data_IF_524587308085
#
_entry.id   IF_524587308085
#
_cell.length_a   1.000
_cell.length_b   1.000
_cell.length_c   1.000
_cell.angle_alpha   90.00
_cell.angle_beta   90.00
_cell.angle_gamma   90.00
#
_symmetry.space_group_name_H-M   'P 1'
#
loop_
_entity.id
_entity.type
_entity.pdbx_description
1 polymer ?
#
# COMPACT_ATOMS: atom_id res chain seq x y z
N UNK A 1 -76.15 29.36 17.54
CA UNK A 1 -75.57 28.50 16.05
C UNK A 1 -74.96 29.43 15.58
N UNK A 2 -73.56 29.06 15.49
CA UNK A 2 -72.55 27.44 16.09
C UNK A 2 -70.79 27.64 15.04
N UNK A 3 -70.29 28.81 15.47
CA UNK A 3 -69.11 29.28 14.69
C UNK A 3 -67.68 27.88 14.44
N UNK A 4 -67.69 26.98 13.07
CA UNK A 4 -66.98 25.70 13.23
C UNK A 4 -65.92 26.49 12.91
N UNK A 5 -65.16 27.03 14.05
CA UNK A 5 -63.46 26.79 13.84
C UNK A 5 -62.94 25.83 13.44
N UNK A 6 -62.35 26.18 11.73
CA UNK A 6 -61.72 25.10 11.54
C UNK A 6 -60.37 24.97 12.03
N UNK A 7 -59.87 24.40 12.95
CA UNK A 7 -58.84 23.54 13.58
C UNK A 7 -58.36 23.09 12.45
N UNK A 8 -57.50 23.98 12.01
CA UNK A 8 -56.62 23.73 11.05
C UNK A 8 -55.43 22.91 12.50
N UNK A 9 -55.62 21.64 12.74
CA UNK A 9 -54.33 21.02 12.94
C UNK A 9 -53.56 21.20 12.29
N UNK A 10 -52.47 22.18 11.84
CA UNK A 10 -50.80 22.12 11.86
C UNK A 10 -50.31 21.15 13.17
N UNK A 11 -50.46 19.87 12.57
CA UNK A 11 -49.25 18.82 12.81
C UNK A 11 -48.00 19.44 12.40
N UNK A 12 -47.50 20.46 13.22
CA UNK A 12 -46.21 20.65 13.69
C UNK A 12 -45.82 19.19 13.86
N UNK A 13 -45.17 18.46 13.09
CA UNK A 13 -44.29 18.14 12.84
C UNK A 13 -43.28 18.05 13.70
N UNK A 14 -43.80 17.29 14.81
CA UNK A 14 -42.89 16.35 15.94
C UNK A 14 -41.62 15.47 15.29
N UNK A 15 -41.00 15.90 14.17
CA UNK A 15 -40.16 14.96 13.75
C UNK A 15 -38.94 15.80 14.85
N UNK A 16 -38.43 14.90 15.72
CA UNK A 16 -38.30 15.30 17.05
C UNK A 16 -36.82 15.04 15.86
N UNK A 17 -35.41 16.39 15.98
CA UNK A 17 -34.99 16.71 15.62
C UNK A 17 -33.42 15.65 16.60
N UNK A 18 -33.83 14.07 16.18
CA UNK A 18 -32.67 13.43 16.84
C UNK A 18 -31.94 13.57 15.86
N UNK A 19 -30.54 13.99 16.14
CA UNK A 19 -29.43 14.16 15.25
C UNK A 19 -28.61 13.52 14.59
N UNK A 20 -28.52 12.92 13.33
CA UNK A 20 -28.76 11.78 12.35
C UNK A 20 -27.14 11.57 13.26
N UNK A 21 -27.17 10.46 13.74
CA UNK A 21 -26.20 9.59 13.98
C UNK A 21 -24.80 8.93 13.27
N UNK A 22 -24.63 9.03 12.86
CA UNK A 22 -23.57 7.47 12.20
C UNK A 22 -22.74 7.15 12.65
N UNK A 23 -23.08 5.75 12.84
CA UNK A 23 -22.35 4.79 14.29
C UNK A 23 -21.50 3.91 13.37
N UNK A 24 -20.69 3.79 13.59
CA UNK A 24 -19.53 3.45 13.11
C UNK A 24 -18.74 2.00 14.17
N UNK A 25 -18.79 0.94 13.81
CA UNK A 25 -18.45 0.03 14.66
C UNK A 25 -16.83 -0.65 13.65
N UNK A 26 -15.80 -0.40 14.74
CA UNK A 26 -14.51 -0.37 13.88
C UNK A 26 -13.92 -2.14 14.42
N UNK A 27 -13.57 -2.47 13.70
CA UNK A 27 -13.15 -3.92 13.39
C UNK A 27 -12.06 -4.04 13.78
N UNK A 28 -11.02 -4.97 15.33
CA UNK A 28 -9.84 -4.56 15.73
C UNK A 28 -8.80 -5.05 14.33
N UNK A 29 -9.16 -5.64 13.60
CA UNK A 29 -8.28 -6.10 11.91
C UNK A 29 -8.54 -6.24 11.03
N UNK A 30 -8.22 -6.52 9.92
CA UNK A 30 -8.51 -6.42 8.59
C UNK A 30 -7.49 -7.09 7.98
N UNK A 31 -7.83 -7.80 6.94
CA UNK A 31 -6.34 -8.65 5.70
C UNK A 31 -7.69 -8.17 4.76
N UNK A 32 -6.89 -6.90 3.55
CA UNK A 32 -7.50 -6.77 2.46
C UNK A 32 -6.96 -7.59 1.24
N UNK A 33 -7.44 -7.51 -0.10
CA UNK A 33 -6.90 -7.95 -1.35
C UNK A 33 -6.62 -6.67 -2.03
N UNK A 34 -6.88 -5.43 -1.71
CA UNK A 34 -7.03 -4.71 -2.37
C UNK A 34 -5.51 -3.96 -1.61
N UNK A 35 -5.07 -2.42 -2.74
CA UNK A 35 -4.21 -1.55 -1.28
C UNK A 35 -5.14 -0.09 -1.12
N UNK A 36 -6.05 -0.28 -1.94
CA UNK A 36 -7.08 1.00 -1.32
C UNK A 36 -7.78 0.55 -0.21
N UNK A 37 -7.90 1.52 0.87
CA UNK A 37 -8.63 1.30 2.04
C UNK A 37 -9.44 2.46 2.27
N UNK A 38 -11.02 1.76 2.12
CA UNK A 38 -12.17 2.46 2.83
C UNK A 38 -12.40 2.33 3.84
N UNK A 39 -13.49 2.97 4.37
CA UNK A 39 -13.90 2.78 5.58
C UNK A 39 -15.04 1.42 5.73
N UNK A 40 -15.49 1.21 4.77
CA UNK A 40 -16.46 -0.05 4.38
C UNK A 40 -16.09 -1.30 4.50
N UNK A 41 -14.38 -1.25 4.24
CA UNK A 41 -13.58 -2.71 4.70
C UNK A 41 -13.37 -2.78 5.78
N UNK A 42 -13.09 -1.85 6.78
CA UNK A 42 -12.67 -1.87 8.20
C UNK A 42 -13.65 -1.87 9.33
N UNK A 43 -14.88 -0.89 9.22
CA UNK A 43 -16.28 -1.10 9.79
C UNK A 43 -17.23 -1.58 9.45
N UNK A 44 -18.30 -1.63 9.75
CA UNK A 44 -19.51 -1.90 10.17
C UNK A 44 -20.16 -0.41 9.89
N UNK A 45 -21.08 0.30 9.55
CA UNK A 45 -21.68 1.25 9.41
C UNK A 45 -22.90 1.10 9.33
N UNK A 46 -23.67 2.26 10.18
CA UNK A 46 -25.11 2.27 10.05
C UNK A 46 -25.05 3.85 10.62
N UNK A 47 -26.29 4.05 9.07
CA UNK A 47 -27.01 5.66 9.30
C UNK A 47 -28.34 5.51 8.97
N UNK A 48 -29.08 6.55 9.27
CA UNK A 48 -30.99 6.52 8.98
C UNK A 48 -30.76 6.73 7.31
N UNK A 49 -29.95 7.66 6.78
CA UNK A 49 -30.04 8.13 5.53
C UNK A 49 -29.11 7.36 4.59
N UNK A 50 -29.73 6.08 3.67
CA UNK A 50 -28.95 5.43 2.66
C UNK A 50 -27.43 5.89 1.75
N UNK A 51 -28.05 7.20 1.69
CA UNK A 51 -27.21 7.81 0.57
C UNK A 51 -26.01 8.46 1.64
N UNK A 52 -26.08 9.09 2.82
CA UNK A 52 -25.00 8.95 3.90
C UNK A 52 -24.31 7.75 4.05
N UNK A 53 -25.22 6.62 4.36
CA UNK A 53 -24.17 5.35 4.64
C UNK A 53 -23.28 5.23 3.60
N UNK A 54 -23.75 5.04 2.43
CA UNK A 54 -23.00 4.99 1.28
C UNK A 54 -21.67 5.84 1.14
N UNK A 55 -22.24 6.81 1.25
CA UNK A 55 -21.08 8.26 1.08
C UNK A 55 -19.57 7.83 2.23
N UNK A 56 -20.24 7.49 3.34
CA UNK A 56 -19.07 7.10 4.94
C UNK A 56 -18.79 5.86 3.88
N UNK A 57 -19.38 4.75 3.58
CA UNK A 57 -18.65 3.17 3.56
C UNK A 57 -17.32 3.55 2.76
N UNK A 58 -17.91 4.58 1.48
CA UNK A 58 -16.89 4.66 0.42
C UNK A 58 -15.75 5.82 0.61
N UNK A 59 -15.82 6.11 1.48
CA UNK A 59 -14.65 7.09 2.03
C UNK A 59 -13.28 6.73 2.52
N UNK A 60 -12.38 6.93 1.57
CA UNK A 60 -10.92 6.42 1.15
C UNK A 60 -10.36 7.15 2.35
N UNK A 61 -9.49 6.36 2.78
CA UNK A 61 -8.52 6.59 4.63
C UNK A 61 -7.21 6.47 3.96
N UNK A 62 -6.77 5.91 2.80
CA UNK A 62 -5.62 5.95 2.25
C UNK A 62 -5.13 4.73 1.91
N UNK A 63 -3.88 4.18 1.49
CA UNK A 63 -3.40 3.03 0.51
C UNK A 63 -2.50 2.30 1.40
N UNK A 64 -2.22 0.93 1.22
CA UNK A 64 -1.49 0.20 1.34
C UNK A 64 -0.08 0.24 0.75
N UNK A 65 1.05 -0.25 0.88
CA UNK A 65 2.11 -0.51 -0.05
C UNK A 65 3.11 -1.77 -0.22
N UNK A 66 3.08 -2.71 -1.13
CA UNK A 66 4.02 -3.81 -0.70
C UNK A 66 5.18 -3.31 -0.07
N UNK A 67 6.00 -2.27 0.32
CA UNK A 67 6.95 -1.97 0.74
C UNK A 67 6.23 -1.66 2.31
N UNK A 68 4.69 -1.28 2.60
CA UNK A 68 4.32 -0.96 4.00
C UNK A 68 2.89 -1.63 4.09
N UNK A 69 3.31 -3.48 4.23
CA UNK A 69 2.19 -3.99 3.86
C UNK A 69 0.70 -3.82 5.48
N UNK A 70 1.32 -3.15 5.80
CA UNK A 70 0.37 -2.73 7.17
C UNK A 70 0.87 -1.25 7.65
N UNK A 71 -0.90 -1.21 8.17
CA UNK A 71 -1.07 0.05 8.85
C UNK A 71 -2.15 0.41 9.86
N UNK A 72 -1.84 0.81 10.89
CA UNK A 72 -2.96 1.26 12.14
C UNK A 72 -3.96 2.21 11.32
N UNK A 73 -5.30 1.98 11.36
CA UNK A 73 -5.79 3.48 11.21
C UNK A 73 -6.50 3.59 12.61
N UNK A 74 -6.58 5.40 13.21
CA UNK A 74 -7.52 5.30 14.06
C UNK A 74 -8.55 6.13 13.96
N UNK A 75 -9.27 6.13 15.18
CA UNK A 75 -10.62 6.63 14.85
C UNK A 75 -10.60 7.87 14.84
N UNK A 76 -9.84 9.24 15.20
CA UNK A 76 -9.44 10.39 14.59
C UNK A 76 -9.04 10.47 13.48
N UNK A 77 -8.44 9.96 12.72
CA UNK A 77 -8.07 9.67 11.10
C UNK A 77 -9.28 9.30 10.73
N UNK A 78 -10.47 8.84 10.97
CA UNK A 78 -11.67 8.07 10.00
C UNK A 78 -12.53 9.76 10.67
N UNK A 79 -12.45 10.15 11.69
CA UNK A 79 -13.07 11.48 12.01
C UNK A 79 -12.70 12.33 11.08
N UNK A 80 -11.27 12.57 10.98
CA UNK A 80 -11.15 14.05 9.83
C UNK A 80 -11.54 13.78 8.38
N UNK A 81 -11.83 12.31 8.17
CA UNK A 81 -11.69 11.78 6.97
C UNK A 81 -13.38 11.92 6.43
N UNK A 82 -14.21 11.63 7.94
CA UNK A 82 -15.32 12.11 7.20
C UNK A 82 -16.05 13.11 7.47
N UNK A 83 -15.22 14.03 8.46
CA UNK A 83 -15.66 15.46 8.19
C UNK A 83 -15.36 16.63 7.16
N UNK A 84 -14.43 15.65 6.26
CA UNK A 84 -14.12 16.45 4.38
C UNK A 84 -15.42 15.91 3.59
N UNK A 85 -15.75 15.00 4.17
CA UNK A 85 -17.32 14.44 3.44
C UNK A 85 -18.27 15.52 3.93
N UNK A 86 -19.45 15.55 2.88
CA UNK A 86 -20.64 15.84 2.72
C UNK A 86 -21.49 15.38 3.16
N UNK A 87 -21.50 14.39 4.00
CA UNK A 87 -22.48 13.93 4.62
C UNK A 87 -24.04 14.40 4.91
N UNK A 88 -25.00 14.04 4.09
CA UNK A 88 -26.37 14.56 4.51
C UNK A 88 -26.61 14.26 5.80
N UNK A 89 -26.85 15.71 6.66
CA UNK A 89 -27.83 15.94 7.59
C UNK A 89 -26.64 15.36 8.96
N UNK A 90 -25.79 15.17 8.69
CA UNK A 90 -24.76 14.30 9.91
C UNK A 90 -25.01 15.38 11.09
N UNK A 91 -25.19 14.79 11.84
CA UNK A 91 -24.98 15.53 13.18
C UNK A 91 -24.04 15.21 14.38
N UNK A 92 -23.79 13.99 14.47
CA UNK A 92 -22.97 13.23 15.37
C UNK A 92 -21.96 11.86 14.77
N UNK A 93 -20.70 11.44 15.02
CA UNK A 93 -20.00 10.55 14.83
C UNK A 93 -20.04 9.88 15.72
N UNK A 94 -20.56 8.58 16.00
CA UNK A 94 -20.46 7.36 17.18
C UNK A 94 -19.87 6.21 16.58
N UNK A 95 -17.94 6.13 17.43
CA UNK A 95 -17.51 5.15 17.32
C UNK A 95 -17.27 3.93 18.43
N UNK A 96 -17.74 2.59 17.68
CA UNK A 96 -17.93 1.74 18.94
C UNK A 96 -16.79 0.16 18.29
N UNK A 97 -16.82 -0.14 19.01
CA UNK A 97 -15.78 -1.77 18.74
C UNK A 97 -14.57 -0.91 19.41
N UNK A 98 -13.41 -1.86 18.18
CA UNK A 98 -11.71 -1.52 18.57
C UNK A 98 -11.75 0.35 18.45
N UNK A 99 -10.98 0.83 19.31
CA UNK A 99 -9.97 2.07 19.39
C UNK A 99 -9.30 2.22 18.25
N UNK A 100 -9.04 1.03 17.57
CA UNK A 100 -8.10 1.30 16.54
C UNK A 100 -8.02 -0.15 15.18
N UNK A 101 -7.88 0.32 14.18
CA UNK A 101 -8.00 -1.23 13.14
C UNK A 101 -6.48 -1.54 12.45
N UNK A 102 -5.94 -2.59 12.61
CA UNK A 102 -4.46 -3.10 12.07
C UNK A 102 -5.24 -3.67 11.21
N UNK A 103 -4.45 -3.02 9.75
CA UNK A 103 -4.89 -3.89 8.47
C UNK A 103 -3.67 -3.91 7.72
N UNK A 104 -3.84 -4.99 6.91
CA UNK A 104 -2.84 -5.10 6.40
C UNK A 104 -3.12 -6.44 4.68
N UNK A 105 -2.43 -6.10 4.13
CA UNK A 105 -2.53 -6.81 2.82
C UNK A 105 -2.51 -8.09 3.01
N UNK A 106 -3.03 -9.06 1.85
CA UNK A 106 -3.13 -10.04 1.76
C UNK A 106 -2.12 -10.88 1.10
N UNK A 107 -1.75 -11.82 1.15
CA UNK A 107 -0.11 -11.64 0.16
C UNK A 107 0.47 -12.53 1.14
N UNK A 108 2.50 -12.99 0.70
CA UNK A 108 3.15 -13.48 1.35
C UNK A 108 4.32 -12.75 1.46
N UNK A 109 5.52 -12.61 1.88
CA UNK A 109 6.90 -11.86 2.17
C UNK A 109 7.39 -12.66 1.29
N UNK A 110 8.22 -12.36 0.10
CA UNK A 110 9.25 -12.89 -0.40
C UNK A 110 10.69 -13.01 0.12
N UNK A 111 11.20 -14.11 0.52
CA UNK A 111 12.95 -14.07 1.19
C UNK A 111 13.67 -13.85 0.66
N UNK A 112 14.32 -12.74 1.09
CA UNK A 112 15.28 -11.68 0.48
C UNK A 112 16.75 -12.72 -0.14
N UNK A 113 16.67 -13.68 0.60
CA UNK A 113 18.02 -14.87 -0.10
C UNK A 113 17.46 -15.18 -1.45
N UNK A 114 15.66 -15.56 -1.70
CA UNK A 114 15.74 -15.51 -2.99
C UNK A 114 15.72 -14.76 -3.98
N UNK A 115 15.32 -13.89 -3.45
CA UNK A 115 15.76 -12.11 -4.55
C UNK A 115 16.78 -12.05 -5.00
N UNK A 116 17.83 -12.26 -3.59
CA UNK A 116 19.22 -11.53 -4.16
C UNK A 116 20.15 -13.26 -5.10
N UNK A 117 19.47 -14.28 -5.10
CA UNK A 117 19.80 -15.95 -6.18
C UNK A 117 19.01 -14.70 -7.31
N UNK A 118 17.95 -14.64 -7.79
CA UNK A 118 17.57 -14.30 -8.88
C UNK A 118 18.02 -12.98 -9.25
N UNK A 119 18.30 -12.01 -8.32
CA UNK A 119 19.18 -11.22 -9.27
C UNK A 119 20.18 -11.18 -9.64
N UNK A 120 21.26 -11.95 -8.36
CA UNK A 120 22.58 -12.87 -9.24
C UNK A 120 22.71 -13.58 -10.69
N UNK A 121 21.83 -14.22 -10.49
CA UNK A 121 21.44 -15.17 -11.78
C UNK A 121 21.06 -13.73 -13.16
N UNK A 122 20.43 -12.90 -13.23
CA UNK A 122 20.13 -11.84 -14.22
C UNK A 122 20.85 -10.90 -14.57
N UNK A 123 21.41 -10.74 -13.68
CA UNK A 123 22.57 -9.70 -13.36
C UNK A 123 24.03 -10.96 -13.80
N UNK A 124 24.12 -12.25 -13.61
CA UNK A 124 25.04 -13.27 -14.07
C UNK A 124 24.83 -13.55 -15.87
N UNK A 125 23.99 -13.11 -16.68
CA UNK A 125 23.07 -13.65 -17.86
C UNK A 125 23.70 -12.27 -18.86
N UNK A 126 23.91 -11.12 -18.09
CA UNK A 126 24.07 -9.77 -18.53
C UNK A 126 26.01 -9.62 -18.54
N UNK A 127 26.50 -10.09 -17.13
CA UNK A 127 28.16 -10.08 -17.57
C UNK A 127 28.58 -11.28 -17.52
N UNK A 128 28.50 -12.11 -18.47
CA UNK A 128 29.53 -13.47 -19.17
C UNK A 128 30.98 -13.42 -18.69
N UNK A 129 31.64 -12.32 -18.31
CA UNK A 129 33.06 -12.40 -17.90
C UNK A 129 33.28 -12.47 -16.46
N UNK A 130 32.07 -12.24 -15.54
CA UNK A 130 31.87 -12.33 -14.21
C UNK A 130 31.70 -13.77 -13.35
N UNK A 131 33.23 -14.42 -12.91
CA UNK A 131 33.70 -15.27 -12.32
C UNK A 131 32.62 -15.78 -11.20
N UNK A 132 32.02 -14.89 -10.46
CA UNK A 132 32.20 -14.89 -9.02
C UNK A 132 31.17 -13.48 -8.83
N UNK A 133 29.32 -13.63 -8.47
CA UNK A 133 28.79 -12.54 -8.25
C UNK A 133 28.10 -12.97 -6.95
N UNK A 134 27.93 -12.01 -6.16
CA UNK A 134 27.73 -11.68 -5.08
C UNK A 134 26.86 -10.13 -4.77
N UNK A 135 25.61 -10.51 -4.48
CA UNK A 135 24.50 -9.75 -4.65
C UNK A 135 23.46 -9.60 -3.42
N UNK A 136 23.89 -8.40 -2.55
CA UNK A 136 23.12 -8.02 -1.63
C UNK A 136 21.66 -6.45 -1.35
N UNK A 137 20.62 -7.42 -0.59
CA UNK A 137 19.60 -6.18 -0.86
C UNK A 137 19.53 -5.55 -0.18
N UNK A 138 20.01 -4.36 0.10
CA UNK A 138 20.19 -2.96 1.12
C UNK A 138 18.92 -2.44 1.48
N UNK A 139 18.37 -2.23 0.25
CA UNK A 139 16.80 -1.35 0.94
C UNK A 139 15.90 -2.10 1.66
N UNK A 140 16.01 -3.16 1.64
CA UNK A 140 14.71 -3.73 2.73
C UNK A 140 15.22 -4.81 3.20
N UNK A 141 14.40 -5.57 4.09
CA UNK A 141 14.55 -7.09 5.09
C UNK A 141 14.13 -7.74 4.46
N UNK A 142 12.65 -7.98 3.82
CA UNK A 142 11.91 -8.30 3.19
C UNK A 142 10.92 -8.04 2.22
N UNK A 143 10.28 -8.38 1.34
CA UNK A 143 9.36 -7.79 0.03
C UNK A 143 8.60 -8.56 0.22
N UNK A 144 7.47 -7.78 0.44
CA UNK A 144 6.11 -8.40 0.16
C UNK A 144 4.97 -8.19 -0.97
N UNK A 145 4.82 -9.10 -1.62
CA UNK A 145 4.05 -9.78 -2.67
C UNK A 145 2.21 -10.04 -2.52
N UNK A 146 1.65 -9.43 -3.22
CA UNK A 146 -0.14 -9.30 -3.13
C UNK A 146 -0.18 -10.48 -3.22
N UNK A 147 -1.79 -11.27 -2.78
CA UNK A 147 -1.94 -12.47 -3.29
C UNK A 147 -2.36 -12.27 -4.59
N UNK A 148 -2.39 -13.62 -5.49
CA UNK A 148 -2.30 -13.83 -6.84
C UNK A 148 -1.43 -12.48 -7.88
N UNK A 149 -0.10 -12.01 -7.19
CA UNK A 149 0.45 -11.15 -8.36
C UNK A 149 1.67 -11.85 -8.29
N UNK A 150 2.49 -11.52 -9.67
CA UNK A 150 3.85 -12.68 -9.64
C UNK A 150 4.72 -10.95 -10.01
N UNK A 151 6.17 -11.38 -9.86
CA UNK A 151 6.58 -10.45 -10.33
C UNK A 151 7.71 -10.71 -11.11
N UNK A 152 8.44 -9.89 -11.63
CA UNK A 152 9.38 -10.24 -12.68
C UNK A 152 10.72 -8.64 -12.35
N UNK A 153 11.96 -9.57 -12.54
CA UNK A 153 13.06 -8.67 -12.01
C UNK A 153 13.24 -7.50 -13.48
N UNK A 154 13.78 -6.08 -13.27
CA UNK A 154 13.67 -5.41 -14.31
C UNK A 154 15.17 -4.55 -14.02
N UNK A 155 16.38 -5.12 -14.79
CA UNK A 155 17.45 -4.21 -14.37
C UNK A 155 18.01 -2.74 -15.07
N UNK A 156 18.24 -2.18 -14.74
CA UNK A 156 18.83 -0.79 -15.59
C UNK A 156 19.20 -1.14 -16.34
N UNK A 157 18.88 -0.31 -17.66
CA UNK A 157 19.43 -0.59 -18.90
C UNK A 157 20.89 0.05 -19.20
N UNK A 158 22.01 0.33 -18.34
CA UNK A 158 23.46 0.88 -18.25
C UNK A 158 23.49 0.46 -16.52
N UNK A 159 24.29 -0.34 -16.51
CA UNK A 159 25.10 -0.37 -15.06
C UNK A 159 25.71 -1.19 -14.89
N UNK A 160 27.41 -0.93 -14.00
CA UNK A 160 28.57 -2.05 -13.94
C UNK A 160 28.00 -2.90 -12.55
N UNK A 161 28.44 -3.92 -13.19
CA UNK A 161 28.44 -5.11 -12.32
C UNK A 161 29.02 -5.32 -11.04
N UNK A 162 29.06 -3.91 -10.64
CA UNK A 162 29.48 -3.31 -9.06
C UNK A 162 29.41 -2.27 -8.53
N UNK A 163 29.35 -1.74 -7.05
CA UNK A 163 29.03 -0.71 -6.97
C UNK A 163 26.90 -1.54 -6.24
N UNK A 164 26.97 -0.08 -6.00
CA UNK A 164 25.38 0.06 -5.46
C UNK A 164 24.52 0.29 -6.79
N UNK A 165 23.81 -0.88 -6.55
CA UNK A 165 22.80 -0.57 -8.00
C UNK A 165 21.37 -0.47 -7.47
N UNK A 166 20.53 0.46 -8.45
CA UNK A 166 18.80 0.59 -7.80
C UNK A 166 18.12 -0.47 -9.32
N UNK A 167 17.73 -1.57 -8.60
CA UNK A 167 16.81 -2.30 -9.81
C UNK A 167 15.17 -1.97 -9.55
N UNK A 168 14.33 -2.49 -10.36
CA UNK A 168 13.25 -2.67 -9.81
C UNK A 168 12.22 -3.82 -10.41
N UNK A 169 11.93 -4.21 -9.28
CA UNK A 169 10.93 -5.13 -8.82
C UNK A 169 9.56 -4.71 -9.64
N UNK A 170 9.57 -5.29 -11.03
CA UNK A 170 7.85 -5.36 -11.78
C UNK A 170 7.16 -6.35 -10.64
N UNK A 171 5.44 -5.65 -10.33
CA UNK A 171 4.83 -6.34 -9.43
C UNK A 171 3.62 -6.74 -10.90
N UNK A 172 3.80 -8.01 -10.31
CA UNK A 172 2.43 -8.28 -11.93
C UNK A 172 1.36 -8.62 -11.31
N UNK A 173 0.00 -8.18 -11.36
CA UNK A 173 -0.94 -8.59 -11.15
C UNK A 173 -1.69 -9.75 -11.77
N UNK A 174 -2.81 -10.31 -11.65
CA UNK A 174 -3.03 -11.72 -11.39
C UNK A 174 -3.28 -11.93 -13.49
N UNK A 175 -3.83 -11.29 -13.99
CA UNK A 175 -4.36 -11.13 -15.46
C UNK A 175 -2.81 -10.95 -16.22
N UNK A 176 -1.01 -10.80 -15.46
CA UNK A 176 0.09 -10.65 -15.93
C UNK A 176 0.25 -8.58 -16.74
N UNK A 177 -0.66 -7.75 -16.22
CA UNK A 177 -0.55 -6.66 -15.99
C UNK A 177 0.44 -5.97 -15.10
N UNK A 178 1.48 -4.69 -15.20
CA UNK A 178 2.15 -4.16 -14.24
C UNK A 178 1.25 -3.45 -13.13
N UNK A 179 0.87 -3.91 -12.40
CA UNK A 179 0.57 -3.26 -10.88
C UNK A 179 1.20 -2.15 -10.22
N UNK A 180 2.74 -2.50 -9.99
CA UNK A 180 3.44 -1.87 -8.96
C UNK A 180 4.96 -1.64 -9.48
N UNK A 181 5.94 -0.76 -9.76
CA UNK A 181 7.34 -1.21 -9.74
C UNK A 181 7.73 -0.64 -7.88
N UNK A 182 8.39 -1.85 -7.33
CA UNK A 182 8.92 -1.25 -6.30
C UNK A 182 11.05 -1.37 -6.44
N UNK A 183 11.25 -0.57 -6.33
CA UNK A 183 12.81 0.01 -6.41
C UNK A 183 13.47 -0.23 -5.29
N UNK A 184 14.54 -1.52 -5.88
CA UNK A 184 15.07 -2.12 -4.55
C UNK A 184 16.13 -1.83 -5.19
N UNK A 185 17.60 -1.32 -4.01
CA UNK A 185 19.10 -0.80 -3.89
C UNK A 185 19.74 -2.39 -3.38
N UNK A 186 20.78 -3.06 -4.37
CA UNK A 186 21.57 -4.18 -4.20
C UNK A 186 22.77 -3.46 -4.07
N UNK A 187 23.89 -4.22 -3.48
CA UNK A 187 25.10 -3.89 -3.57
C UNK A 187 25.60 -5.13 -4.18
N UNK A 188 26.33 -5.14 -5.18
CA UNK A 188 26.80 -5.86 -6.14
C UNK A 188 28.18 -6.37 -6.31
N UNK A 189 28.94 -6.88 -5.53
CA UNK A 189 30.17 -7.35 -5.87
C UNK A 189 30.57 -8.29 -6.85
N UNK A 190 31.73 -8.02 -8.13
CA UNK A 190 31.61 -9.20 -8.96
C UNK A 190 33.24 -9.23 -9.00
N UNK A 191 33.63 -10.45 -9.24
CA UNK A 191 34.84 -10.83 -9.39
C UNK A 191 35.30 -11.26 -10.48
N UNK A 192 36.44 -11.11 -11.17
CA UNK A 192 36.70 -11.11 -12.57
C UNK A 192 38.61 -11.34 -12.86
N UNK A 193 38.96 -12.31 -13.49
CA UNK A 193 40.27 -11.96 -14.14
C UNK A 193 40.55 -10.16 -14.00
N UNK A 194 41.90 -9.83 -13.59
CA UNK A 194 42.22 -8.49 -13.85
C UNK A 194 43.62 -8.45 -14.22
N UNK A 195 43.94 -7.95 -14.91
CA UNK A 195 44.95 -7.95 -15.81
C UNK A 195 45.66 -6.88 -14.75
N UNK A 196 47.09 -6.87 -13.81
CA UNK A 196 47.61 -6.07 -12.98
C UNK A 196 48.80 -5.92 -13.44
N UNK A 197 49.56 -4.48 -13.48
CA UNK A 197 51.06 -4.53 -13.62
C UNK A 197 51.84 -4.94 -12.04
N UNK A 198 52.56 -6.04 -12.38
CA UNK A 198 53.71 -6.64 -11.52
C UNK A 198 54.51 -5.32 -11.36
N UNK A 199 54.84 -4.76 -11.91
CA UNK A 199 56.07 -3.72 -11.66
C UNK A 199 55.48 -2.11 -12.05
N UNK A 200 56.53 -0.78 -11.90
CA UNK A 200 56.08 0.36 -11.87
C UNK A 200 56.22 0.50 -13.62
N UNK A 201 55.17 0.47 -13.92
CA UNK A 201 55.40 0.74 -15.08
C UNK A 201 55.60 2.20 -15.45
N UNK A 202 56.67 2.88 -16.66
CA UNK A 202 57.04 4.62 -16.67
C UNK A 202 55.77 4.66 -17.87
N UNK A 203 55.74 5.72 -18.14
CA UNK A 203 55.11 6.87 -19.14
C UNK A 203 55.28 6.33 -20.21
N UNK A 204 54.84 5.58 -21.12
CA UNK A 204 55.37 5.66 -22.84
C UNK A 204 56.14 3.70 -22.61
N UNK A 205 56.12 2.96 -22.11
CA UNK A 205 56.53 2.10 -21.58
C UNK A 205 55.21 0.90 -22.31
N UNK A 206 55.70 -0.26 -23.15
CA UNK A 206 54.94 -0.85 -24.13
C UNK A 206 54.50 -2.24 -22.79
N UNK A 207 52.91 -2.84 -22.74
CA UNK A 207 53.00 -4.01 -21.97
C UNK A 207 52.57 -5.05 -23.06
#
# INVERSE_FOLDING_TARGET
>A
MGSIILITAVFLLNVPLWGLTLEIYLKPQVSLDQESITLGDIARISYPLPEGEKIASLTELGMLSPLQPERIITAQEIYNRLCARSIPQLDYIYFSGAMQCKVSLQGKWVPVAQLEEEFKEEIGKRFEFVKRLEVRLISSEQVFLPDGCKYRISLPPSFNPWGTITAELDVLGPEGELASKLPLRLEVRAFRNVVRAKERLKRGEVI
#
